data_IF_689984679202
#
_entry.id   IF_689984679202
#
_cell.length_a   1.000
_cell.length_b   1.000
_cell.length_c   1.000
_cell.angle_alpha   90.00
_cell.angle_beta   90.00
_cell.angle_gamma   90.00
#
_symmetry.space_group_name_H-M   'P 1'
#
loop_
_entity.id
_entity.type
_entity.pdbx_description
1 polymer ?
#
# COMPACT_ATOMS: atom_id res chain seq x y z
N UNK A 1 20.59 -21.84 11.85
CA UNK A 1 19.61 -22.85 11.55
C UNK A 1 18.70 -21.98 11.68
N UNK A 2 17.31 -21.90 10.28
CA UNK A 2 16.45 -20.90 10.43
C UNK A 2 15.72 -21.59 10.75
N UNK A 3 15.17 -20.66 11.40
CA UNK A 3 14.22 -20.86 13.16
C UNK A 3 12.76 -21.76 12.21
N UNK A 4 12.54 -21.80 11.00
CA UNK A 4 11.45 -22.46 10.78
C UNK A 4 11.42 -23.34 9.42
N UNK A 5 12.88 -24.11 9.39
CA UNK A 5 13.53 -24.99 8.47
C UNK A 5 12.83 -26.23 8.18
N UNK A 6 11.74 -26.56 6.90
CA UNK A 6 11.03 -28.11 7.25
C UNK A 6 9.62 -27.17 7.35
N UNK A 7 9.01 -26.26 7.77
CA UNK A 7 7.19 -26.00 7.89
C UNK A 7 6.78 -25.52 6.67
N UNK A 8 5.81 -26.06 6.34
CA UNK A 8 4.71 -25.68 5.25
C UNK A 8 3.64 -25.01 5.56
N UNK A 9 3.86 -23.36 5.45
CA UNK A 9 2.75 -22.61 5.79
C UNK A 9 2.30 -21.85 4.37
N UNK A 10 0.56 -21.73 4.83
CA UNK A 10 -0.15 -21.32 4.05
C UNK A 10 -0.28 -19.92 3.93
N UNK A 11 0.26 -18.87 2.98
CA UNK A 11 -0.86 -17.38 3.34
C UNK A 11 -1.75 -17.14 2.61
N UNK A 12 -2.86 -16.96 2.84
CA UNK A 12 -4.22 -16.73 2.48
C UNK A 12 -4.42 -15.21 1.76
N UNK A 13 -4.28 -14.92 0.86
CA UNK A 13 -3.96 -12.86 0.15
C UNK A 13 -2.48 -12.79 -0.18
N UNK A 14 -2.65 -11.73 -1.52
CA UNK A 14 -1.66 -11.83 -2.08
C UNK A 14 -1.42 -10.28 -1.75
N UNK A 15 -2.21 -9.67 -1.02
CA UNK A 15 -2.41 -7.95 -0.51
C UNK A 15 -0.78 -7.83 -0.14
N UNK A 16 -0.10 -6.54 0.11
CA UNK A 16 1.16 -5.58 1.01
C UNK A 16 1.27 -6.78 2.13
N UNK A 17 0.33 -7.02 3.24
CA UNK A 17 0.62 -7.68 4.14
C UNK A 17 0.66 -9.19 4.49
N UNK A 18 -0.04 -9.93 3.03
CA UNK A 18 0.24 -11.47 3.03
C UNK A 18 1.84 -11.44 2.15
N UNK A 19 2.26 -10.21 1.07
CA UNK A 19 3.43 -10.94 0.48
C UNK A 19 4.44 -10.13 1.13
N UNK A 20 4.63 -9.43 2.56
CA UNK A 20 4.85 -9.32 3.32
C UNK A 20 5.46 -10.31 4.57
N UNK A 21 4.37 -10.83 4.87
CA UNK A 21 4.27 -11.94 5.68
C UNK A 21 5.48 -13.16 4.78
N UNK A 22 4.73 -13.29 4.15
CA UNK A 22 5.51 -14.48 3.00
C UNK A 22 6.87 -14.61 2.57
N UNK A 23 7.44 -13.30 2.52
CA UNK A 23 8.67 -12.79 2.26
C UNK A 23 9.68 -13.41 3.69
N UNK A 24 9.01 -12.48 4.61
CA UNK A 24 9.57 -12.87 5.99
C UNK A 24 9.93 -14.62 6.68
N UNK A 25 8.55 -14.98 6.36
CA UNK A 25 8.53 -16.78 6.88
C UNK A 25 9.09 -17.37 5.57
N UNK A 26 9.42 -17.14 4.80
CA UNK A 26 10.56 -17.88 3.92
C UNK A 26 11.99 -17.75 4.25
N UNK A 27 12.22 -16.29 4.10
CA UNK A 27 13.60 -16.03 5.07
C UNK A 27 13.78 -16.66 6.26
N UNK A 28 12.83 -17.07 7.60
CA UNK A 28 12.91 -17.93 8.53
C UNK A 28 13.11 -19.30 7.92
N UNK A 29 13.10 -19.83 6.66
CA UNK A 29 13.12 -21.10 6.57
C UNK A 29 12.05 -21.71 6.01
N UNK A 30 10.65 -20.98 5.86
CA UNK A 30 9.74 -21.84 5.65
C UNK A 30 9.16 -22.21 4.64
N UNK A 31 8.87 -23.09 3.99
CA UNK A 31 8.11 -23.66 2.25
C UNK A 31 6.84 -22.86 2.72
N UNK A 32 6.67 -21.80 2.08
CA UNK A 32 5.57 -20.70 1.56
C UNK A 32 4.90 -21.51 0.62
N UNK A 33 3.19 -20.98 0.47
CA UNK A 33 2.47 -21.10 -0.72
C UNK A 33 1.27 -20.02 -0.09
N UNK A 34 1.58 -19.44 -1.47
CA UNK A 34 0.34 -17.65 -1.21
C UNK A 34 -0.74 -18.56 -2.08
N UNK A 35 -2.38 -17.94 -2.10
CA UNK A 35 -2.76 -18.13 -2.35
C UNK A 35 -3.84 -17.09 -2.29
N UNK A 36 -4.34 -16.06 -3.62
CA UNK A 36 -5.12 -15.06 -4.09
C UNK A 36 -6.12 -15.56 -4.88
N UNK A 37 -6.95 -15.04 -4.27
CA UNK A 37 -8.56 -15.38 -4.75
C UNK A 37 -8.89 -14.37 -6.19
N UNK A 38 -8.20 -13.39 -6.32
CA UNK A 38 -8.74 -12.32 -7.38
C UNK A 38 -7.62 -13.31 -8.66
N UNK A 39 -8.13 -13.33 -9.34
CA UNK A 39 -7.51 -13.88 -11.09
C UNK A 39 -6.44 -13.26 -11.85
N UNK A 40 -6.01 -11.65 -11.26
CA UNK A 40 -4.90 -10.68 -11.60
C UNK A 40 -4.51 -10.25 -10.60
N UNK A 41 -3.21 -9.27 -10.61
CA UNK A 41 -2.69 -8.17 -9.71
C UNK A 41 -3.66 -6.71 -9.93
N UNK A 42 -4.59 -6.68 -11.25
CA UNK A 42 -5.29 -4.95 -11.48
C UNK A 42 -6.96 -6.02 -10.59
N UNK A 43 -6.95 -6.97 -10.72
CA UNK A 43 -8.68 -7.25 -9.71
C UNK A 43 -7.87 -7.42 -8.07
N UNK A 44 -6.91 -7.98 -7.98
CA UNK A 44 -5.89 -7.72 -6.24
C UNK A 44 -6.35 -6.33 -5.34
N UNK A 45 -6.14 -5.19 -6.20
CA UNK A 45 -5.97 -4.07 -6.08
C UNK A 45 -7.38 -3.07 -5.78
N UNK A 46 -7.36 -2.41 -4.90
CA UNK A 46 -8.27 -1.73 -4.18
C UNK A 46 -8.28 -0.64 -5.35
N UNK A 47 -9.53 0.34 -6.33
CA UNK A 47 -9.67 1.14 -6.89
C UNK A 47 -9.81 2.34 -6.52
N UNK A 48 -8.26 2.99 -5.78
CA UNK A 48 -8.61 4.22 -5.15
C UNK A 48 -7.65 4.97 -5.47
N UNK A 49 -7.66 6.43 -5.16
CA UNK A 49 -6.33 7.37 -5.27
C UNK A 49 -5.62 7.15 -3.54
N UNK A 50 -4.42 7.11 -3.65
CA UNK A 50 -3.30 7.37 -2.40
C UNK A 50 -3.18 8.64 -2.60
N UNK A 51 -2.58 9.45 -1.50
CA UNK A 51 -2.12 10.52 -1.56
C UNK A 51 -0.70 10.83 -1.26
N UNK A 52 -0.10 11.01 -2.02
CA UNK A 52 1.25 10.49 -1.72
C UNK A 52 2.26 12.03 -1.54
N UNK A 53 3.28 11.99 -0.98
CA UNK A 53 4.12 13.34 -0.52
C UNK A 53 4.72 13.04 -2.22
N UNK A 54 5.10 14.31 -2.96
CA UNK A 54 6.05 14.83 -3.85
C UNK A 54 7.92 14.62 -3.56
N UNK A 55 8.14 13.72 -2.72
CA UNK A 55 9.58 13.42 -2.39
C UNK A 55 9.55 12.34 -2.03
N UNK A 56 8.65 11.57 -1.94
CA UNK A 56 8.18 9.79 -1.75
C UNK A 56 8.66 9.21 -3.31
N UNK A 57 7.97 10.26 -4.28
CA UNK A 57 8.58 9.87 -5.87
C UNK A 57 9.99 10.06 -5.75
N UNK A 58 10.70 11.00 -6.06
CA UNK A 58 12.19 11.34 -5.93
C UNK A 58 12.82 10.12 -4.87
N UNK A 59 12.36 10.42 -3.78
CA UNK A 59 13.43 9.23 -3.11
C UNK A 59 13.51 8.03 -3.40
N UNK A 60 12.37 7.35 -4.16
CA UNK A 60 12.11 6.04 -4.67
C UNK A 60 12.92 5.94 -6.20
N UNK A 61 13.19 7.13 -6.92
CA UNK A 61 13.57 6.84 -7.90
C UNK A 61 12.73 6.58 -9.62
N UNK A 62 11.09 7.68 -8.49
CA UNK A 62 10.23 7.02 -9.83
C UNK A 62 10.20 8.80 -10.02
N UNK A 63 9.32 8.69 -11.07
CA UNK A 63 8.29 9.51 -12.06
C UNK A 63 6.88 9.57 -11.31
N UNK A 64 6.26 11.13 -11.26
CA UNK A 64 4.89 11.11 -10.63
C UNK A 64 3.80 10.31 -11.56
N UNK A 65 2.97 9.38 -11.70
CA UNK A 65 2.07 8.86 -12.57
C UNK A 65 1.04 9.73 -13.25
N UNK A 66 1.00 9.44 -14.45
CA UNK A 66 0.26 10.65 -15.65
C UNK A 66 -0.82 10.48 -14.67
N UNK A 67 -1.69 11.66 -14.78
CA UNK A 67 -3.50 11.54 -13.99
C UNK A 67 -3.47 11.42 -12.63
N UNK A 68 -2.27 12.18 -11.72
CA UNK A 68 -1.77 12.55 -10.51
C UNK A 68 -2.05 13.90 -10.52
N UNK A 69 -2.85 14.41 -9.52
CA UNK A 69 -3.34 15.42 -8.96
C UNK A 69 -3.32 16.35 -7.83
N UNK A 70 -2.93 17.88 -7.64
CA UNK A 70 -2.08 17.84 -6.22
C UNK A 70 -4.17 17.90 -5.66
N UNK A 71 -3.88 17.08 -4.29
CA UNK A 71 -5.13 17.31 -3.28
C UNK A 71 -4.55 18.46 -1.75
N UNK A 72 -5.19 19.29 -1.98
CA UNK A 72 -4.48 20.44 -0.72
C UNK A 72 -5.94 20.21 0.94
N UNK A 73 -6.72 19.49 0.24
CA UNK A 73 -7.73 19.46 1.64
C UNK A 73 -7.90 18.05 1.70
N UNK A 74 -8.40 17.85 3.50
CA UNK A 74 -8.83 16.69 3.78
C UNK A 74 -9.84 16.95 4.63
N UNK A 75 -10.79 15.97 5.20
CA UNK A 75 -11.68 15.90 5.88
C UNK A 75 -11.71 14.31 6.72
N UNK A 76 -11.44 14.91 7.97
CA UNK A 76 -11.26 13.78 9.22
C UNK A 76 -12.37 13.75 9.52
N UNK A 77 -13.33 12.71 10.03
CA UNK A 77 -14.54 12.74 11.07
C UNK A 77 -13.92 11.61 11.94
N UNK A 78 -13.72 12.11 13.07
CA UNK A 78 -13.48 11.33 14.20
C UNK A 78 -14.62 10.55 14.75
N UNK A 79 -14.14 9.21 15.45
CA UNK A 79 -15.58 8.81 15.94
C UNK A 79 -16.33 8.92 16.86
N UNK A 80 -16.39 10.32 17.59
CA UNK A 80 -17.27 11.18 17.95
C UNK A 80 -18.35 11.77 17.16
N UNK A 81 -18.15 11.84 16.14
CA UNK A 81 -18.67 12.59 14.69
C UNK A 81 -17.85 14.03 14.28
N UNK A 82 -17.31 14.15 15.13
CA UNK A 82 -16.38 15.61 15.27
C UNK A 82 -15.91 15.66 13.56
N UNK A 83 -15.75 16.87 12.86
CA UNK A 83 -15.58 17.22 11.89
C UNK A 83 -14.15 18.11 11.73
N UNK A 84 -12.93 17.62 10.93
CA UNK A 84 -11.65 18.14 11.28
C UNK A 84 -11.53 18.03 9.51
N UNK A 85 -11.21 19.64 9.25
CA UNK A 85 -10.91 19.84 7.73
C UNK A 85 -9.77 20.21 7.80
N UNK A 86 -8.94 19.89 7.02
CA UNK A 86 -7.26 20.07 6.83
C UNK A 86 -6.70 20.72 5.32
N UNK A 87 -6.43 22.17 5.53
CA UNK A 87 -5.63 22.48 4.49
C UNK A 87 -4.57 22.61 4.25
N UNK A 88 -3.69 22.59 3.22
CA UNK A 88 -2.17 22.21 2.78
C UNK A 88 -1.99 23.56 1.46
N UNK A 89 -1.07 24.24 1.81
CA UNK A 89 -0.60 25.09 0.72
C UNK A 89 0.06 24.67 -0.80
N UNK A 90 -0.63 24.56 -1.53
CA UNK A 90 0.05 24.03 -2.85
C UNK A 90 1.40 23.50 -2.61
N UNK A 91 2.11 24.45 -2.81
CA UNK A 91 3.69 24.25 -2.49
C UNK A 91 3.78 22.65 -1.90
N UNK A 92 3.27 22.56 -0.96
CA UNK A 92 3.54 21.52 -0.02
C UNK A 92 2.29 20.35 -0.16
N UNK A 93 0.99 20.65 -1.28
CA UNK A 93 0.44 19.67 -1.56
C UNK A 93 0.06 18.44 -1.78
N UNK A 94 -0.05 16.89 -1.34
CA UNK A 94 0.57 16.39 -1.54
C UNK A 94 -0.28 15.58 -3.15
N UNK A 95 0.38 14.67 -4.16
CA UNK A 95 -0.24 13.80 -5.18
C UNK A 95 -1.29 13.30 -4.58
N UNK A 96 -2.29 13.17 -5.53
CA UNK A 96 -3.62 12.18 -5.22
C UNK A 96 -3.42 11.34 -6.58
N UNK A 97 -2.63 10.16 -6.48
CA UNK A 97 -2.21 8.94 -7.39
C UNK A 97 -3.30 8.24 -7.42
N UNK A 98 -3.63 7.91 -8.66
CA UNK A 98 -4.53 7.10 -8.98
C UNK A 98 -3.64 5.72 -8.83
N UNK A 99 -4.28 4.33 -8.06
CA UNK A 99 -3.69 3.38 -8.48
C UNK A 99 -4.48 1.86 -9.32
N UNK A 100 -4.41 2.50 -10.50
CA UNK A 100 -4.57 0.91 -11.04
C UNK A 100 -3.41 0.89 -12.34
#
# INVERSE_FOLDING_TARGET
>A
MKELEGMKVIVAGAGIGGLAAAKELGKAGAEVTVYERADSVDEMRYPWHDDVQPEAFARAGLDVPEGSFRKKNWTFVTPDGAVRRMYEAEEKADFSVWRR
#
